data_IF_559836572781
#
_entry.id   IF_559836572781
#
_cell.length_a   1.000
_cell.length_b   1.000
_cell.length_c   1.000
_cell.angle_alpha   90.00
_cell.angle_beta   90.00
_cell.angle_gamma   90.00
#
_symmetry.space_group_name_H-M   'P 1'
#
loop_
_entity.id
_entity.type
_entity.pdbx_description
1 polymer ?
#
# COMPACT_ATOMS: atom_id res chain seq x y z
N UNK A 1 -26.98 28.97 31.39
CA UNK A 1 -27.67 27.84 31.31
C UNK A 1 -29.30 28.10 30.36
N UNK A 2 -28.81 27.41 29.26
CA UNK A 2 -29.79 26.96 28.13
C UNK A 2 -29.17 25.65 27.32
N UNK A 3 -29.29 24.46 27.12
CA UNK A 3 -30.87 23.71 27.45
C UNK A 3 -30.83 23.50 26.03
N UNK A 4 -30.43 22.46 25.78
CA UNK A 4 -31.47 21.38 24.96
C UNK A 4 -30.69 20.10 24.50
N UNK A 5 -31.21 18.88 24.94
CA UNK A 5 -31.05 17.42 24.94
C UNK A 5 -31.61 17.40 23.60
N UNK A 6 -30.74 16.71 22.64
CA UNK A 6 -31.16 15.89 20.99
C UNK A 6 -30.59 14.45 21.18
N UNK A 7 -31.01 13.28 21.57
CA UNK A 7 -30.86 12.11 21.39
C UNK A 7 -31.62 11.55 20.29
N UNK A 8 -30.04 10.97 19.34
CA UNK A 8 -31.23 9.82 18.30
C UNK A 8 -30.02 8.97 18.12
N UNK A 9 -30.54 7.84 18.89
CA UNK A 9 -30.26 6.19 18.38
C UNK A 9 -30.48 6.09 16.64
N UNK A 10 -29.32 5.39 16.28
CA UNK A 10 -29.37 4.81 14.97
C UNK A 10 -28.78 3.57 14.99
N UNK A 11 -29.50 2.26 15.44
CA UNK A 11 -29.14 1.21 15.27
C UNK A 11 -29.02 0.61 13.91
N UNK A 12 -28.05 0.35 13.34
CA UNK A 12 -28.05 -0.72 12.27
C UNK A 12 -27.32 -1.78 12.49
N UNK A 13 -28.27 -3.29 12.37
CA UNK A 13 -27.55 -4.04 12.21
C UNK A 13 -27.52 -4.30 10.50
N UNK A 14 -27.08 -5.84 10.35
CA UNK A 14 -26.52 -6.65 9.52
C UNK A 14 -25.92 -6.63 8.56
N UNK A 15 -25.04 -7.61 8.79
CA UNK A 15 -24.80 -8.92 8.42
C UNK A 15 -23.61 -9.57 7.84
N UNK A 16 -23.42 -10.63 8.85
CA UNK A 16 -22.03 -11.50 8.27
C UNK A 16 -22.42 -12.59 7.37
N UNK A 17 -21.58 -12.65 6.64
CA UNK A 17 -21.60 -13.71 6.42
C UNK A 17 -20.00 -14.78 5.64
N UNK A 18 -20.34 -15.46 6.67
CA UNK A 18 -18.99 -16.69 6.69
C UNK A 18 -18.98 -17.36 5.73
N UNK A 19 -17.81 -16.95 4.94
CA UNK A 19 -17.26 -17.64 3.76
C UNK A 19 -16.61 -18.67 4.17
N UNK A 20 -17.02 -20.05 3.71
CA UNK A 20 -16.74 -21.56 4.11
C UNK A 20 -14.98 -21.57 3.34
N UNK A 21 -14.00 -21.88 4.09
CA UNK A 21 -12.75 -22.23 3.51
C UNK A 21 -12.92 -23.76 3.03
N UNK A 22 -12.05 -23.63 1.71
CA UNK A 22 -11.56 -24.90 1.32
C UNK A 22 -10.33 -24.42 0.91
N UNK A 23 -9.88 -25.66 2.20
CA UNK A 23 -8.19 -26.11 2.24
C UNK A 23 -7.93 -27.09 0.82
N UNK A 24 -7.20 -26.47 -0.17
CA UNK A 24 -6.42 -27.64 -1.54
C UNK A 24 -5.72 -28.06 -0.62
N UNK A 25 -5.56 -30.03 -0.44
CA UNK A 25 -4.40 -30.50 -0.18
C UNK A 25 -3.01 -30.85 -0.50
N UNK A 26 -2.47 -31.03 0.61
CA UNK A 26 -0.93 -31.44 0.24
C UNK A 26 -1.06 -32.71 -0.73
N UNK A 27 -0.40 -32.87 -1.76
CA UNK A 27 -0.11 -34.27 -2.19
C UNK A 27 1.31 -33.99 -2.32
N UNK A 28 1.93 -35.10 -1.33
CA UNK A 28 3.19 -35.30 -0.99
C UNK A 28 3.86 -36.36 -1.98
N UNK A 29 5.14 -36.52 -2.52
CA UNK A 29 5.69 -37.72 -3.45
C UNK A 29 7.13 -37.33 -4.37
N UNK A 30 7.86 -37.44 -3.27
CA UNK A 30 9.68 -37.55 -3.88
C UNK A 30 9.78 -39.01 -5.08
N UNK A 31 10.90 -39.16 -5.36
CA UNK A 31 12.21 -39.07 -5.30
C UNK A 31 12.52 -38.01 -7.05
N UNK A 32 13.58 -37.61 -6.42
CA UNK A 32 15.15 -37.15 -7.28
C UNK A 32 15.57 -38.83 -8.26
N UNK A 33 15.48 -38.65 -9.60
CA UNK A 33 16.26 -39.67 -10.78
C UNK A 33 17.31 -38.97 -11.78
N UNK A 34 18.56 -39.02 -11.51
CA UNK A 34 19.48 -39.03 -12.65
C UNK A 34 19.16 -38.19 -13.90
N UNK A 35 20.49 -37.71 -14.60
CA UNK A 35 20.92 -37.01 -15.61
C UNK A 35 21.13 -38.03 -16.73
N UNK A 36 21.59 -37.17 -17.98
CA UNK A 36 21.08 -36.63 -19.30
C UNK A 36 21.55 -37.42 -20.77
N UNK A 37 20.84 -36.95 -21.55
CA UNK A 37 21.36 -36.01 -22.61
C UNK A 37 20.58 -35.45 -23.47
N UNK A 38 21.50 -34.31 -24.52
CA UNK A 38 20.55 -34.39 -25.88
C UNK A 38 19.87 -33.75 -26.31
N UNK A 39 20.08 -32.01 -26.59
CA UNK A 39 19.63 -31.82 -28.08
C UNK A 39 18.27 -31.84 -28.64
N UNK A 40 16.98 -30.92 -28.30
CA UNK A 40 16.32 -30.66 -29.16
C UNK A 40 15.66 -29.13 -29.39
N UNK A 41 15.71 -28.84 -30.56
CA UNK A 41 15.58 -26.99 -31.02
C UNK A 41 14.17 -26.67 -30.37
N UNK A 42 14.38 -25.27 -30.75
CA UNK A 42 13.20 -24.28 -30.32
C UNK A 42 11.62 -24.46 -30.02
N UNK A 43 11.67 -23.96 -29.21
CA UNK A 43 10.07 -23.43 -29.13
C UNK A 43 10.55 -21.70 -28.31
N UNK A 44 9.86 -20.95 -29.07
CA UNK A 44 9.33 -19.98 -29.04
C UNK A 44 8.27 -19.75 -27.58
N UNK A 45 8.29 -18.43 -27.01
CA UNK A 45 7.35 -18.11 -26.34
C UNK A 45 7.53 -17.22 -25.80
N UNK A 46 7.49 -16.62 -27.03
CA UNK A 46 6.87 -14.44 -26.85
C UNK A 46 6.28 -14.79 -25.89
N UNK A 47 6.37 -14.04 -25.02
CA UNK A 47 4.88 -14.08 -24.22
C UNK A 47 4.24 -12.65 -25.28
N UNK A 48 3.16 -13.79 -25.07
CA UNK A 48 1.92 -12.20 -25.79
C UNK A 48 1.76 -11.14 -24.89
N UNK A 49 1.82 -10.02 -25.52
CA UNK A 49 1.60 -8.94 -24.24
C UNK A 49 -0.29 -9.06 -23.99
N UNK A 50 -0.43 -9.94 -22.44
CA UNK A 50 -1.89 -10.15 -22.11
C UNK A 50 -2.38 -8.82 -21.70
N UNK A 51 -3.47 -8.07 -22.70
CA UNK A 51 -4.00 -7.17 -22.73
C UNK A 51 -5.25 -7.23 -21.42
N UNK A 52 -4.67 -6.52 -20.18
CA UNK A 52 -4.98 -7.01 -19.18
C UNK A 52 -6.85 -6.24 -19.26
N UNK A 53 -7.52 -6.97 -18.88
CA UNK A 53 -9.23 -6.54 -18.52
C UNK A 53 -9.23 -5.27 -17.74
N UNK A 54 -10.63 -4.28 -18.02
CA UNK A 54 -10.60 -3.13 -16.79
C UNK A 54 -10.59 -3.64 -15.78
N UNK A 55 -11.46 -4.73 -15.42
CA UNK A 55 -11.41 -5.42 -13.89
C UNK A 55 -10.14 -6.08 -13.76
N UNK A 56 -9.37 -6.64 -14.43
CA UNK A 56 -7.97 -7.02 -13.65
C UNK A 56 -6.86 -5.74 -13.20
N UNK A 57 -7.21 -4.81 -14.16
CA UNK A 57 -6.43 -3.67 -13.96
C UNK A 57 -6.74 -2.80 -12.94
N UNK A 58 -8.12 -2.54 -12.52
CA UNK A 58 -8.41 -2.08 -10.83
C UNK A 58 -8.37 -2.97 -9.89
N UNK A 59 -8.12 -4.63 -10.12
CA UNK A 59 -7.60 -5.41 -9.05
C UNK A 59 -6.36 -5.31 -8.47
N UNK A 60 -5.28 -5.31 -9.77
CA UNK A 60 -4.34 -4.57 -9.42
C UNK A 60 -4.37 -3.21 -8.97
N UNK A 61 -4.82 -2.25 -9.38
CA UNK A 61 -4.63 -0.75 -8.39
C UNK A 61 -4.80 -0.80 -7.15
N UNK A 62 -5.44 -2.01 -6.62
CA UNK A 62 -6.31 -2.17 -5.53
C UNK A 62 -5.06 -2.72 -4.48
N UNK A 63 -4.74 -3.56 -4.97
CA UNK A 63 -3.70 -4.29 -4.12
C UNK A 63 -2.12 -3.33 -4.33
N UNK A 64 -2.10 -2.76 -4.97
CA UNK A 64 -0.90 -1.42 -5.02
C UNK A 64 -1.20 -0.93 -3.65
N UNK A 65 -2.46 -0.02 -3.83
CA UNK A 65 -2.92 0.71 -2.81
C UNK A 65 -2.65 -0.25 -1.54
N UNK A 66 -3.90 -1.43 -1.05
CA UNK A 66 -2.61 -2.20 0.34
C UNK A 66 -1.54 -2.15 0.27
N UNK A 67 -0.26 -2.24 -0.36
CA UNK A 67 0.67 -2.03 -0.32
C UNK A 67 1.21 -1.07 0.35
N UNK A 68 0.67 0.08 -0.48
CA UNK A 68 0.96 1.12 0.05
C UNK A 68 0.51 1.43 1.45
N UNK A 69 -0.36 1.48 1.70
CA UNK A 69 -1.46 1.41 2.89
C UNK A 69 -0.42 0.76 4.21
N UNK A 70 0.13 -0.44 3.83
CA UNK A 70 0.93 -0.94 5.07
C UNK A 70 2.10 -0.15 4.77
N UNK A 71 2.77 0.07 3.94
CA UNK A 71 3.95 0.67 4.05
C UNK A 71 3.91 1.83 4.74
N UNK A 72 2.83 2.86 4.78
CA UNK A 72 2.59 4.27 5.26
C UNK A 72 2.76 3.86 6.63
N UNK A 73 1.48 2.59 6.72
CA UNK A 73 1.26 2.41 8.32
C UNK A 73 2.42 1.76 9.20
N UNK A 74 3.35 0.84 9.01
CA UNK A 74 4.78 0.82 8.68
C UNK A 74 5.98 1.64 9.07
N UNK A 75 5.78 2.39 8.13
CA UNK A 75 6.39 3.83 8.35
C UNK A 75 6.07 4.58 9.55
N UNK A 76 4.52 4.81 9.86
CA UNK A 76 4.18 5.24 10.98
C UNK A 76 4.27 4.68 12.23
N UNK A 77 4.85 3.62 12.52
CA UNK A 77 5.23 2.36 13.48
C UNK A 77 6.57 2.91 14.00
N UNK A 78 7.44 3.32 13.13
CA UNK A 78 8.91 3.58 13.49
C UNK A 78 9.20 4.72 13.82
N UNK A 79 7.97 5.70 13.62
CA UNK A 79 8.24 6.99 14.17
C UNK A 79 7.80 6.92 15.57
N UNK A 80 8.79 6.83 16.51
CA UNK A 80 9.13 6.74 17.58
C UNK A 80 10.30 7.42 18.19
N UNK A 81 10.21 7.63 19.79
CA UNK A 81 10.82 8.67 20.22
C UNK A 81 12.37 8.13 19.66
N UNK A 82 12.97 6.93 19.81
CA UNK A 82 14.13 6.27 19.79
C UNK A 82 14.63 6.36 18.47
N UNK A 83 13.64 6.20 17.21
CA UNK A 83 14.18 5.89 16.03
C UNK A 83 15.29 6.57 15.62
N UNK A 84 16.34 6.46 15.08
CA UNK A 84 17.46 7.19 14.34
C UNK A 84 16.45 7.38 12.70
N UNK A 85 17.57 9.15 12.29
CA UNK A 85 17.22 9.02 11.11
C UNK A 85 17.35 8.29 10.02
N UNK A 86 18.66 7.53 10.05
CA UNK A 86 18.81 6.39 8.92
C UNK A 86 17.27 5.43 9.11
N UNK A 87 16.95 5.23 10.35
CA UNK A 87 15.66 4.31 10.27
C UNK A 87 14.44 4.80 9.32
N UNK A 88 13.90 6.22 9.90
CA UNK A 88 13.10 6.79 8.53
C UNK A 88 13.35 7.07 8.03
N UNK A 89 14.58 7.33 7.10
CA UNK A 89 14.95 7.46 5.88
C UNK A 89 14.73 6.09 4.66
N UNK A 90 15.07 4.92 5.51
CA UNK A 90 14.69 3.37 5.25
C UNK A 90 13.24 3.46 5.05
N UNK A 91 12.79 3.44 6.03
CA UNK A 91 11.01 3.68 6.03
C UNK A 91 10.29 4.28 4.66
N UNK A 92 11.00 5.60 4.87
CA UNK A 92 10.35 6.33 3.84
C UNK A 92 10.74 5.97 2.14
N UNK A 93 12.09 5.16 2.24
CA UNK A 93 12.14 4.80 0.94
C UNK A 93 11.08 3.48 0.57
N UNK A 94 10.73 2.66 1.59
CA UNK A 94 10.08 1.45 0.88
C UNK A 94 8.35 2.20 0.64
N UNK A 95 8.24 3.15 1.32
CA UNK A 95 7.10 4.06 1.29
C UNK A 95 6.85 4.66 -0.23
N UNK A 96 8.21 5.00 -0.32
CA UNK A 96 8.25 5.54 -2.17
C UNK A 96 8.43 4.68 -2.81
N UNK A 97 9.14 3.56 -2.69
CA UNK A 97 9.04 2.01 -3.64
C UNK A 97 7.58 1.63 -3.54
N UNK A 98 6.50 1.33 -2.65
CA UNK A 98 5.16 1.23 -3.05
C UNK A 98 4.21 2.13 -3.44
N UNK A 99 4.59 3.46 -3.15
CA UNK A 99 3.92 4.22 -4.28
C UNK A 99 4.02 4.42 -5.02
N UNK A 100 5.19 4.53 -5.80
CA UNK A 100 6.20 4.19 -7.31
C UNK A 100 4.79 2.90 -8.14
N UNK A 101 4.65 1.89 -6.85
CA UNK A 101 4.39 0.64 -7.99
C UNK A 101 2.57 0.98 -8.03
N UNK A 102 2.08 1.77 -6.85
CA UNK A 102 0.49 2.07 -7.07
C UNK A 102 0.44 3.19 -8.14
N UNK A 103 1.42 4.40 -8.24
CA UNK A 103 1.62 5.20 -9.64
C UNK A 103 1.17 4.18 -11.20
N UNK A 104 2.33 3.76 -11.27
CA UNK A 104 2.07 2.66 -12.41
C UNK A 104 0.45 1.55 -12.49
N UNK A 105 0.20 1.40 -11.59
CA UNK A 105 -1.24 0.39 -11.43
C UNK A 105 -2.06 0.95 -11.45
N UNK A 106 -2.18 2.50 -11.11
CA UNK A 106 -3.56 3.30 -11.05
C UNK A 106 -3.81 4.28 -11.71
N UNK A 107 -2.95 4.82 -12.39
CA UNK A 107 -1.65 6.09 -13.46
C UNK A 107 -3.40 6.35 -13.82
N UNK A 108 -4.00 5.25 -15.28
CA UNK A 108 -5.26 5.52 -16.32
C UNK A 108 -6.47 5.07 -15.34
N UNK A 109 -6.98 5.16 -14.09
CA UNK A 109 -7.66 4.66 -13.78
C UNK A 109 -8.41 5.23 -12.58
N UNK A 110 -7.54 6.57 -11.93
CA UNK A 110 -8.22 7.59 -11.06
C UNK A 110 -6.91 8.77 -11.06
N UNK A 111 -6.13 8.97 -11.75
CA UNK A 111 -5.49 10.28 -12.16
C UNK A 111 -5.10 11.38 -10.82
N UNK A 112 -6.47 12.24 -11.07
CA UNK A 112 -6.59 13.34 -10.01
C UNK A 112 -6.47 12.92 -8.69
N UNK A 113 -6.75 11.84 -8.02
CA UNK A 113 -6.15 11.11 -6.69
C UNK A 113 -5.01 11.01 -6.80
N UNK A 114 -4.23 9.70 -7.88
CA UNK A 114 -2.96 9.73 -7.97
C UNK A 114 -2.58 10.56 -7.74
N UNK A 115 -2.49 11.61 -8.08
CA UNK A 115 -1.88 12.97 -7.95
C UNK A 115 -2.27 13.47 -7.01
N UNK A 116 -3.17 13.53 -6.04
CA UNK A 116 -3.35 14.16 -4.63
C UNK A 116 -2.80 13.44 -3.69
N UNK A 117 -2.27 11.60 -3.65
CA UNK A 117 -1.63 11.10 -3.33
C UNK A 117 -0.19 11.46 -3.30
N UNK A 118 0.40 11.34 -4.47
CA UNK A 118 2.03 12.10 -5.06
C UNK A 118 2.24 13.41 -3.97
N UNK A 119 0.97 14.44 -4.42
CA UNK A 119 1.66 15.63 -3.59
C UNK A 119 1.95 15.23 -1.42
N UNK A 120 0.89 14.83 -1.16
CA UNK A 120 1.28 14.34 0.20
C UNK A 120 2.49 13.57 0.13
N UNK A 121 2.80 12.41 -0.57
CA UNK A 121 4.31 11.64 -0.92
C UNK A 121 5.07 12.44 -0.23
N UNK A 122 5.40 13.53 -1.66
CA UNK A 122 6.26 14.67 -1.83
C UNK A 122 6.61 15.64 -0.51
N UNK A 123 5.39 16.23 0.27
CA UNK A 123 5.30 16.98 1.25
C UNK A 123 6.56 15.98 2.20
N UNK A 124 5.57 14.69 2.54
CA UNK A 124 6.21 13.78 3.58
C UNK A 124 7.62 13.58 3.26
N UNK A 125 8.62 13.55 1.76
CA UNK A 125 9.70 13.56 1.61
C UNK A 125 10.39 14.92 1.71
N UNK A 126 9.65 16.20 2.08
CA UNK A 126 10.55 17.20 2.35
C UNK A 126 10.09 17.38 3.47
N UNK A 127 9.39 16.82 4.38
CA UNK A 127 9.41 16.93 5.96
C UNK A 127 10.58 15.97 6.19
N UNK A 128 11.19 15.05 5.57
CA UNK A 128 11.98 14.26 6.11
C UNK A 128 13.68 14.78 5.94
N UNK A 129 13.51 15.25 4.66
CA UNK A 129 14.58 15.88 3.91
C UNK A 129 15.32 17.00 4.90
N UNK A 130 14.14 17.80 5.18
CA UNK A 130 13.99 19.16 6.34
C UNK A 130 14.68 18.41 7.38
N UNK A 131 15.23 17.44 7.70
CA UNK A 131 15.60 17.36 9.61
C UNK A 131 17.18 16.74 8.89
N UNK A 132 18.04 18.11 9.67
CA UNK A 132 19.27 18.11 9.83
C UNK A 132 19.66 16.67 10.56
N UNK A 133 20.92 15.72 10.37
CA UNK A 133 21.49 14.87 10.19
C UNK A 133 21.79 14.93 12.53
N UNK A 134 21.86 16.21 12.34
CA UNK A 134 22.20 16.15 14.24
C UNK A 134 21.25 16.85 14.90
N UNK A 135 19.85 16.90 14.14
CA UNK A 135 19.00 17.45 15.24
C UNK A 135 18.08 16.36 16.57
N UNK A 136 17.43 17.15 17.30
CA UNK A 136 16.45 16.99 18.12
C UNK A 136 15.21 15.76 17.21
N UNK A 137 14.95 15.02 16.99
CA UNK A 137 14.18 13.67 16.19
C UNK A 137 12.73 14.09 17.12
N UNK A 138 12.54 14.30 18.46
CA UNK A 138 11.30 14.64 18.80
C UNK A 138 10.36 15.18 18.17
N UNK A 139 10.14 16.74 17.63
CA UNK A 139 9.24 17.37 17.52
C UNK A 139 8.90 17.12 16.09
N UNK A 140 10.41 16.61 15.12
CA UNK A 140 10.05 16.48 13.73
C UNK A 140 9.37 14.92 13.40
N UNK A 141 9.57 14.23 14.68
CA UNK A 141 8.04 13.12 14.63
C UNK A 141 6.70 13.66 14.99
N UNK A 142 6.56 14.38 15.28
CA UNK A 142 5.31 14.94 15.17
C UNK A 142 4.84 15.44 13.87
N UNK A 143 5.47 16.77 13.41
CA UNK A 143 5.74 17.13 12.09
C UNK A 143 5.56 15.36 10.90
N UNK A 144 6.30 15.13 11.18
CA UNK A 144 5.90 13.31 10.44
C UNK A 144 4.94 12.35 9.69
N UNK A 145 4.38 12.20 11.35
CA UNK A 145 2.75 11.54 11.98
C UNK A 145 1.63 12.54 11.24
N UNK A 146 1.75 13.74 11.31
CA UNK A 146 1.09 14.51 10.76
C UNK A 146 1.00 14.43 9.41
N UNK A 147 2.05 14.46 8.96
CA UNK A 147 1.87 13.95 7.40
C UNK A 147 1.57 12.80 6.68
N UNK A 148 2.30 11.33 7.66
CA UNK A 148 1.64 10.56 7.47
C UNK A 148 0.46 10.17 7.19
N UNK A 149 -0.39 11.15 7.88
CA UNK A 149 -2.41 10.88 8.15
C UNK A 149 -2.71 11.89 6.93
N UNK A 150 -2.08 12.63 6.52
CA UNK A 150 -2.43 12.97 5.28
C UNK A 150 -2.15 12.35 4.06
N UNK A 151 -1.11 11.57 3.78
CA UNK A 151 -0.78 10.61 3.10
C UNK A 151 -2.09 9.57 2.98
N UNK A 152 -2.61 9.11 4.17
CA UNK A 152 -3.41 8.01 4.49
C UNK A 152 -4.90 8.33 4.26
N UNK A 153 -5.16 9.77 4.32
CA UNK A 153 -6.48 10.57 3.91
C UNK A 153 -6.74 10.36 2.21
N UNK A 154 -5.36 10.48 1.55
CA UNK A 154 -5.28 10.91 0.11
C UNK A 154 -5.64 9.19 -0.48
N UNK A 155 -4.76 8.10 0.26
CA UNK A 155 -4.87 6.72 -0.37
C UNK A 155 -6.28 6.36 0.17
N UNK A 156 -7.28 6.99 0.84
CA UNK A 156 -8.62 6.53 1.53
C UNK A 156 -9.12 7.06 0.51
N UNK A 157 -9.15 8.01 -0.11
CA UNK A 157 -9.86 8.81 -1.05
C UNK A 157 -9.28 8.24 -2.36
N UNK A 158 -8.59 8.14 -3.06
CA UNK A 158 -7.72 6.93 -4.43
C UNK A 158 -8.88 5.69 -3.97
N UNK A 159 -8.86 5.19 -3.17
CA UNK A 159 -9.17 3.71 -2.71
C UNK A 159 -10.78 3.54 -2.88
N UNK A 160 -11.56 4.76 -2.54
CA UNK A 160 -12.74 4.94 -2.38
C UNK A 160 -13.12 5.20 -4.38
N UNK A 161 -12.56 5.85 -4.89
CA UNK A 161 -12.66 5.76 -5.96
C UNK A 161 -12.40 5.05 -7.36
N UNK A 162 -11.46 3.92 -6.68
CA UNK A 162 -10.86 2.85 -7.26
C UNK A 162 -12.04 1.10 -6.80
N UNK A 163 -12.99 1.88 -5.72
CA UNK A 163 -14.05 1.10 -5.15
C UNK A 163 -13.25 0.07 -4.22
N UNK A 164 -12.48 -0.21 -3.42
CA UNK A 164 -11.58 -0.52 -2.97
C UNK A 164 -11.25 -1.08 -1.76
#
# INVERSE_FOLDING_TARGET
MKGKKSSAAGVVAIGAATLLLAMAACTGGTPQESTPPESMTAQESTPTPQSSTPTDQVSQACASADRFADAVSEFRATLKSEASLEQIRLARDEVNASFDALVTDARDLAQDRVDEVKASVDDLRAAIDAIPDDSAVPEAIVSLRDETADVRAALQDLRRDLAC
#
